data_IF_392886110199
#
_entry.id   IF_392886110199
#
_cell.length_a   1.000
_cell.length_b   1.000
_cell.length_c   1.000
_cell.angle_alpha   90.00
_cell.angle_beta   90.00
_cell.angle_gamma   90.00
#
_symmetry.space_group_name_H-M   'P 1'
#
loop_
_entity.id
_entity.type
_entity.pdbx_description
1 polymer ?
#
# COMPACT_ATOMS: atom_id res chain seq x y z
N UNK A 1 -16.47 7.84 6.15
CA UNK A 1 -16.32 7.92 4.79
C UNK A 1 -15.17 7.89 4.09
N UNK A 2 -14.78 9.33 4.24
CA UNK A 2 -12.83 9.98 4.05
C UNK A 2 -12.13 9.11 4.20
N UNK A 3 -12.06 9.08 5.54
CA UNK A 3 -10.92 8.33 6.64
C UNK A 3 -11.03 7.06 6.64
N UNK A 4 -12.47 6.20 6.69
CA UNK A 4 -11.88 4.84 6.29
C UNK A 4 -11.45 4.68 4.87
N UNK A 5 -11.73 5.50 3.88
CA UNK A 5 -11.33 4.68 2.81
C UNK A 5 -9.82 4.93 2.64
N UNK A 6 -9.28 6.24 3.45
CA UNK A 6 -7.57 6.60 3.23
C UNK A 6 -7.12 5.29 4.27
N UNK A 7 -7.87 4.55 5.16
CA UNK A 7 -7.32 3.48 5.90
C UNK A 7 -7.75 2.36 5.43
N UNK A 8 -8.43 2.39 3.92
CA UNK A 8 -8.27 0.71 3.84
C UNK A 8 -7.45 0.90 2.77
N UNK A 9 -6.94 2.04 1.43
CA UNK A 9 -6.27 2.32 0.66
C UNK A 9 -4.82 2.14 1.20
N UNK A 10 -4.55 2.80 2.56
CA UNK A 10 -3.31 2.58 3.28
C UNK A 10 -3.35 0.88 3.87
N UNK A 11 -3.72 0.39 3.87
CA UNK A 11 -4.00 -1.25 4.14
C UNK A 11 -3.73 -2.01 3.14
N UNK A 12 -4.38 -1.53 1.70
CA UNK A 12 -4.12 -2.34 0.42
C UNK A 12 -2.92 -2.18 0.46
N UNK A 13 -2.11 -0.84 0.70
CA UNK A 13 -0.34 -0.85 0.28
C UNK A 13 -0.04 -1.87 1.33
N UNK A 14 0.13 -2.07 2.44
CA UNK A 14 0.61 -2.22 3.46
C UNK A 14 0.83 -3.59 3.03
N UNK A 15 -0.25 -3.77 2.73
CA UNK A 15 -0.50 -5.58 2.94
C UNK A 15 0.29 -6.46 1.52
N UNK A 16 0.54 -5.40 1.04
CA UNK A 16 1.20 -5.78 -0.78
C UNK A 16 2.36 -5.56 -0.34
N UNK A 17 2.98 -5.07 0.28
CA UNK A 17 4.53 -5.11 0.86
C UNK A 17 4.61 -6.53 1.98
N UNK A 18 3.53 -6.70 3.10
CA UNK A 18 3.49 -7.93 3.95
C UNK A 18 3.79 -9.51 2.85
N UNK A 19 2.41 -9.02 2.03
CA UNK A 19 2.41 -10.28 1.04
C UNK A 19 4.32 -10.51 -0.26
N UNK A 20 4.84 -9.33 -0.53
CA UNK A 20 6.35 -9.56 -0.61
C UNK A 20 7.35 -9.66 0.24
N UNK A 21 6.69 -9.46 1.30
CA UNK A 21 8.24 -10.13 2.56
C UNK A 21 9.14 -8.86 3.33
N UNK A 22 8.20 -7.74 2.88
CA UNK A 22 9.50 -6.68 3.16
C UNK A 22 8.76 -6.18 4.67
N UNK A 23 7.40 -6.33 5.25
CA UNK A 23 6.81 -6.24 6.59
C UNK A 23 5.71 -7.65 6.95
N UNK A 24 5.51 -7.87 8.32
CA UNK A 24 5.20 -8.42 8.82
C UNK A 24 3.29 -8.39 8.45
N UNK A 25 2.55 -9.31 8.33
CA UNK A 25 1.11 -8.70 8.29
C UNK A 25 -0.10 -8.22 9.49
N UNK A 26 0.96 -8.40 10.69
CA UNK A 26 0.80 -7.55 12.23
C UNK A 26 1.49 -5.86 11.72
N UNK A 27 2.47 -5.50 11.16
CA UNK A 27 3.21 -4.64 10.94
C UNK A 27 2.17 -3.55 9.58
N UNK A 28 1.41 -4.23 8.46
CA UNK A 28 0.49 -4.20 7.67
C UNK A 28 -0.81 -3.50 8.61
N UNK A 29 -1.28 -4.21 9.51
CA UNK A 29 -2.27 -4.11 10.33
C UNK A 29 -2.34 -2.69 11.24
N UNK A 30 -1.46 -2.27 12.02
CA UNK A 30 -1.34 -1.65 12.24
C UNK A 30 -0.84 0.03 11.60
N UNK A 31 0.06 -0.42 10.51
CA UNK A 31 0.04 0.86 9.97
C UNK A 31 -1.79 1.05 9.10
N UNK A 32 -2.17 0.26 9.11
CA UNK A 32 -3.68 0.55 7.84
C UNK A 32 -4.84 1.15 8.86
N UNK A 33 -4.59 1.06 10.31
CA UNK A 33 -5.48 1.57 11.59
C UNK A 33 -7.10 1.08 11.44
N UNK A 34 -6.50 -0.37 10.60
CA UNK A 34 -8.49 -1.02 10.11
C UNK A 34 -8.83 -1.63 11.82
N UNK A 35 -9.89 -2.31 11.97
CA UNK A 35 -10.34 -3.07 12.66
C UNK A 35 -9.93 -4.64 12.10
N UNK A 36 -9.72 -5.52 12.65
CA UNK A 36 -9.45 -7.45 12.44
C UNK A 36 -10.03 -7.39 11.13
N UNK A 37 -11.47 -7.32 11.12
CA UNK A 37 -12.30 -7.98 9.88
C UNK A 37 -12.20 -6.88 8.81
N UNK A 38 -12.05 -5.69 9.26
CA UNK A 38 -11.50 -5.06 7.85
C UNK A 38 -10.43 -4.89 7.17
N UNK A 39 -9.42 -5.71 8.04
CA UNK A 39 -8.06 -5.79 7.49
C UNK A 39 -7.84 -7.05 6.71
N UNK A 40 -8.36 -8.14 7.22
CA UNK A 40 -8.51 -9.21 6.87
C UNK A 40 -8.95 -9.28 5.21
N UNK A 41 -10.50 -8.74 4.85
CA UNK A 41 -10.85 -8.37 3.79
C UNK A 41 -9.76 -7.57 3.00
N UNK A 42 -9.36 -6.41 3.08
CA UNK A 42 -8.03 -5.88 2.63
C UNK A 42 -6.82 -6.73 2.39
N UNK A 43 -6.40 -7.40 3.24
CA UNK A 43 -5.45 -8.07 2.95
C UNK A 43 -5.52 -8.99 2.29
N UNK A 44 -6.50 -9.81 1.96
CA UNK A 44 -7.02 -10.65 1.44
C UNK A 44 -7.42 -10.27 -0.71
N UNK A 45 -7.65 -8.84 -0.62
CA UNK A 45 -7.36 -8.20 -1.81
C UNK A 45 -6.22 -8.01 -2.47
N UNK A 46 -5.60 -7.69 -1.47
CA UNK A 46 -4.26 -7.04 -1.60
C UNK A 46 -3.33 -8.42 -1.94
N UNK A 47 -3.55 -9.86 -1.92
CA UNK A 47 -3.12 -11.04 -2.23
C UNK A 47 -2.72 -11.11 -3.75
N UNK A 48 -4.07 -10.75 -4.53
CA UNK A 48 -4.48 -10.56 -6.21
C UNK A 48 -3.35 -9.91 -6.78
N UNK A 49 -3.19 -8.23 -6.02
CA UNK A 49 -2.06 -7.28 -6.56
C UNK A 49 -0.71 -7.64 -6.40
N UNK A 50 -0.30 -8.34 -5.63
CA UNK A 50 0.86 -8.59 -5.10
C UNK A 50 1.17 -9.90 -5.94
N UNK A 51 0.66 -11.04 -6.25
CA UNK A 51 0.36 -11.98 -7.10
C UNK A 51 0.78 -11.66 -8.32
N UNK A 52 -0.18 -10.26 -8.89
CA UNK A 52 0.25 -9.62 -10.39
C UNK A 52 1.24 -8.84 -10.53
N UNK A 53 1.78 -8.19 -9.64
CA UNK A 53 3.24 -7.93 -9.18
C UNK A 53 4.20 -8.70 -9.51
N UNK A 54 4.17 -10.00 -8.87
CA UNK A 54 5.05 -11.07 -8.88
C UNK A 54 5.08 -11.97 -10.06
N UNK A 55 3.65 -11.82 -10.87
CA UNK A 55 3.88 -12.45 -12.05
C UNK A 55 3.98 -11.66 -13.09
N UNK A 56 3.96 -9.91 -13.24
CA UNK A 56 4.36 -9.19 -14.34
C UNK A 56 5.90 -9.66 -14.25
N UNK A 57 6.65 -10.13 -15.31
CA UNK A 57 7.49 -10.21 -15.91
C UNK A 57 8.60 -9.00 -15.70
N UNK A 58 9.78 -8.91 -14.17
CA UNK A 58 10.73 -8.27 -14.50
C UNK A 58 10.53 -6.39 -14.80
N UNK A 59 10.56 -6.29 -15.25
CA UNK A 59 10.81 -4.60 -15.53
C UNK A 59 8.81 -4.01 -15.63
N UNK A 60 8.02 -4.92 -15.52
CA UNK A 60 6.67 -4.29 -15.31
C UNK A 60 6.69 -3.94 -14.13
N UNK A 61 6.87 -4.96 -13.31
CA UNK A 61 6.06 -5.10 -11.76
C UNK A 61 7.33 -3.80 -11.08
N UNK A 62 8.48 -3.75 -11.44
CA UNK A 62 9.88 -2.85 -11.18
C UNK A 62 9.31 -1.23 -11.77
N UNK A 63 9.11 -0.96 -12.95
CA UNK A 63 8.18 0.45 -13.04
C UNK A 63 6.89 0.56 -12.65
N UNK A 64 6.10 -0.50 -12.33
CA UNK A 64 4.82 -0.38 -10.95
C UNK A 64 5.18 0.16 -10.00
N UNK A 65 6.15 0.15 -9.69
CA UNK A 65 6.64 0.60 -8.06
C UNK A 65 7.77 1.56 -8.79
N UNK A 66 8.27 1.26 -9.36
CA UNK A 66 8.99 2.73 -9.71
C UNK A 66 8.29 4.05 -9.51
N UNK A 67 7.05 4.00 -10.80
CA UNK A 67 5.96 5.36 -10.83
C UNK A 67 5.12 5.47 -9.23
N UNK A 68 5.11 4.16 -8.86
CA UNK A 68 3.74 4.41 -7.87
C UNK A 68 4.94 4.99 -6.66
N UNK A 69 6.33 4.96 -6.59
CA UNK A 69 7.15 5.41 -5.64
C UNK A 69 7.25 7.17 -6.16
N UNK A 70 7.41 7.69 -7.90
CA UNK A 70 7.45 8.67 -7.94
C UNK A 70 6.02 9.28 -7.73
N UNK A 71 4.88 8.87 -7.38
CA UNK A 71 3.65 9.24 -6.85
C UNK A 71 3.65 9.93 -5.83
N UNK A 72 4.35 8.75 -4.90
CA UNK A 72 4.41 8.89 -3.22
C UNK A 72 5.12 10.22 -2.97
N UNK A 73 6.11 10.15 -4.13
CA UNK A 73 7.20 11.36 -3.41
C UNK A 73 6.73 12.60 -3.80
N UNK A 74 6.21 12.61 -4.70
CA UNK A 74 5.25 13.78 -5.30
C UNK A 74 4.38 14.04 -4.33
N UNK A 75 3.65 13.22 -4.11
CA UNK A 75 2.30 13.31 -3.02
C UNK A 75 2.49 13.80 -1.67
N UNK A 76 3.87 13.48 -1.06
CA UNK A 76 4.97 14.15 -0.24
C UNK A 76 5.49 14.85 -0.28
N UNK A 77 6.02 15.66 -1.47
CA UNK A 77 6.51 17.03 -1.57
C UNK A 77 5.35 18.09 -1.93
N UNK A 78 4.39 17.58 -2.42
CA UNK A 78 3.25 18.24 -2.39
C UNK A 78 2.22 18.36 -0.62
N UNK A 79 2.21 17.58 -0.32
CA UNK A 79 1.98 17.16 1.07
C UNK A 79 3.52 18.51 2.09
N UNK A 80 4.11 17.99 1.97
CA UNK A 80 4.90 19.36 3.10
C UNK A 80 4.82 20.48 2.20
N UNK A 81 4.78 20.90 1.13
CA UNK A 81 4.61 22.16 0.80
C UNK A 81 3.65 23.18 0.87
N UNK A 82 2.57 21.69 1.19
CA UNK A 82 0.96 22.55 1.68
C UNK A 82 1.00 22.53 3.10
N UNK A 83 1.30 21.93 3.85
CA UNK A 83 1.31 21.89 5.22
C UNK A 83 2.90 22.06 6.16
N UNK A 84 4.09 22.77 5.71
CA UNK A 84 5.32 23.68 5.95
C UNK A 84 5.94 22.82 7.29
N UNK A 85 6.07 21.39 6.88
CA UNK A 85 6.89 20.76 7.07
C UNK A 85 8.27 20.29 6.00
#
# INVERSE_FOLDING_TARGET
MAKEKVKKMTGVFASVFSHAGHISKEDAKEISGLDDSSFEEVYAKASNVAEKLMKAEGDKADKFLEHFAEEIDEWMKEFSAKFGF
#
